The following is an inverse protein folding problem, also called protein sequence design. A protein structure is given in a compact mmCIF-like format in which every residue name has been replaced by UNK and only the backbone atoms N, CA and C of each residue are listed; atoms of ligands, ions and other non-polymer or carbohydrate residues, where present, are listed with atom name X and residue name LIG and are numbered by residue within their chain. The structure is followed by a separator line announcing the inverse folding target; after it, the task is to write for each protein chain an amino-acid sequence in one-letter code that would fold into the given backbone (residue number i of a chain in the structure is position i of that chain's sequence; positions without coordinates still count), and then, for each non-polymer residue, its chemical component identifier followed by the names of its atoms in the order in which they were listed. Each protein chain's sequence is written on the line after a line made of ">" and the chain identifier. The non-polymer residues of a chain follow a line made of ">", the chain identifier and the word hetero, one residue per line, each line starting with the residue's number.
data_IF_082156007160
#
_entry.id   IF_082156007160
#
_cell.length_a   1.000
_cell.length_b   1.000
_cell.length_c   1.000
_cell.angle_alpha   90.00
_cell.angle_beta   90.00
_cell.angle_gamma   90.00
#
_symmetry.space_group_name_H-M   'P 1'
#
loop_
_entity.id
_entity.type
_entity.pdbx_description
1 polymer ?
#
# COMPACT_ATOMS: atom_id res chain seq x y z
N UNK A 1 8.51 -24.73 5.09
CA UNK A 1 7.79 -23.75 3.95
C UNK A 1 7.17 -22.44 4.45
N UNK A 2 7.06 -22.15 5.71
CA UNK A 2 7.09 -20.93 6.28
C UNK A 2 8.40 -20.11 6.39
N UNK A 3 9.30 -20.66 6.68
CA UNK A 3 10.37 -20.08 6.50
C UNK A 3 10.93 -19.17 4.88
N UNK A 4 10.84 -20.58 3.82
CA UNK A 4 11.34 -20.12 2.58
C UNK A 4 9.98 -18.92 2.55
N UNK A 5 9.11 -19.14 2.69
CA UNK A 5 8.15 -17.97 1.84
C UNK A 5 8.72 -16.60 2.69
N UNK A 6 9.10 -16.42 3.92
CA UNK A 6 9.13 -15.37 4.64
C UNK A 6 10.79 -14.59 4.02
N UNK A 7 11.71 -15.58 3.48
CA UNK A 7 12.46 -15.27 2.52
C UNK A 7 12.33 -14.81 1.26
N UNK A 8 11.69 -15.25 0.44
CA UNK A 8 11.08 -14.77 -0.55
C UNK A 8 10.42 -13.38 -0.81
N UNK A 9 9.95 -13.28 1.00
CA UNK A 9 8.86 -11.64 0.78
C UNK A 9 10.11 -10.49 1.32
N UNK A 10 10.99 -10.84 2.02
CA UNK A 10 12.29 -10.69 2.19
C UNK A 10 12.84 -9.56 0.71
N UNK A 11 13.48 -10.95 0.16
CA UNK A 11 14.20 -10.70 -1.02
C UNK A 11 13.43 -9.59 -2.40
N UNK A 12 11.95 -9.98 -2.34
CA UNK A 12 11.29 -8.89 -3.16
C UNK A 12 11.32 -7.51 -2.61
N UNK A 13 11.48 -7.43 -1.41
CA UNK A 13 11.14 -5.83 -0.75
C UNK A 13 12.52 -5.00 -0.30
N UNK A 14 13.72 -5.99 -0.49
CA UNK A 14 15.42 -5.62 -0.78
C UNK A 14 15.45 -4.93 -2.31
N UNK A 15 14.75 -5.94 -3.08
CA UNK A 15 14.80 -5.08 -4.20
C UNK A 15 13.72 -4.25 -4.76
N UNK A 16 13.40 -3.63 -4.20
CA UNK A 16 12.34 -2.48 -5.18
C UNK A 16 13.04 -1.30 -5.10
N UNK A 17 12.73 -0.93 -6.49
CA UNK A 17 13.41 0.45 -6.90
C UNK A 17 12.32 1.79 -6.53
N UNK A 18 12.52 2.98 -6.25
CA UNK A 18 12.06 4.04 -5.85
C UNK A 18 10.83 4.46 -7.00
N UNK A 19 10.60 3.77 -7.62
CA UNK A 19 9.41 3.87 -8.88
C UNK A 19 8.72 2.76 -8.93
N UNK A 20 8.47 1.84 -7.82
CA UNK A 20 8.07 0.15 -7.84
C UNK A 20 7.02 0.37 -7.74
N UNK A 21 5.34 -0.15 -8.31
CA UNK A 21 4.20 0.21 -8.13
C UNK A 21 4.09 -1.02 -7.99
N UNK A 22 3.46 -2.19 -6.88
CA UNK A 22 3.79 -3.32 -6.48
C UNK A 22 2.22 -3.76 -6.21
N UNK A 23 1.63 -4.70 -6.55
CA UNK A 23 0.96 -5.50 -6.65
C UNK A 23 0.84 -6.56 -5.60
N UNK A 24 -0.27 -7.57 -5.01
CA UNK A 24 -0.41 -8.89 -4.16
C UNK A 24 -2.16 -8.58 -4.81
N UNK A 25 -2.10 -9.73 -5.13
CA UNK A 25 -3.08 -10.87 -5.10
C UNK A 25 -3.42 -11.75 -4.20
N UNK A 26 -4.08 -12.17 -3.09
CA UNK A 26 -3.83 -13.10 -1.96
C UNK A 26 -5.35 -13.19 -1.85
N UNK A 27 -5.29 -14.82 -1.50
CA UNK A 27 -6.14 -15.70 -0.57
C UNK A 27 -6.53 -15.77 0.57
N UNK A 28 -5.49 -15.55 1.16
CA UNK A 28 -5.39 -15.60 3.05
C UNK A 28 -5.15 -14.64 3.21
N UNK A 29 -5.30 -13.64 4.26
CA UNK A 29 -5.68 -12.94 4.74
C UNK A 29 -3.98 -12.59 5.84
N UNK A 30 -3.32 -13.93 6.45
CA UNK A 30 -2.04 -13.48 6.93
C UNK A 30 -0.87 -13.11 5.82
N UNK A 31 -1.49 -14.33 4.81
CA UNK A 31 -0.38 -13.82 3.33
C UNK A 31 0.11 -12.42 3.13
N UNK A 32 -1.29 -12.17 2.94
CA UNK A 32 -1.18 -10.40 2.98
C UNK A 32 -0.68 -9.96 4.24
N UNK A 33 -0.78 -10.16 4.83
CA UNK A 33 -0.34 -9.16 6.66
C UNK A 33 1.62 -9.29 6.62
N UNK A 34 1.81 -10.66 6.50
CA UNK A 34 2.90 -11.09 5.88
C UNK A 34 3.53 -10.17 5.24
N UNK A 35 3.17 -9.66 4.31
CA UNK A 35 4.00 -9.09 2.95
C UNK A 35 3.96 -7.61 3.57
N UNK A 36 2.99 -7.35 4.40
CA UNK A 36 2.96 -5.78 4.37
C UNK A 36 3.60 -5.90 5.77
N UNK A 37 3.84 -6.66 6.65
CA UNK A 37 4.71 -6.39 7.49
C UNK A 37 6.44 -6.05 7.01
N UNK A 38 6.66 -7.33 6.00
CA UNK A 38 7.99 -7.17 5.19
C UNK A 38 8.05 -5.77 5.01
N UNK A 39 7.15 -5.32 4.27
CA UNK A 39 7.18 -4.40 3.36
C UNK A 39 7.77 -3.16 4.47
N UNK A 40 6.62 -2.84 5.91
CA UNK A 40 7.17 -1.91 6.78
C UNK A 40 8.62 -1.86 7.29
N UNK A 41 9.17 -3.31 7.74
CA UNK A 41 10.34 -3.62 8.13
C UNK A 41 11.62 -3.59 7.03
N UNK A 42 11.05 -3.66 5.83
CA UNK A 42 12.65 -3.39 4.79
C UNK A 42 12.28 -1.74 4.51
N UNK A 43 11.01 -1.16 5.09
CA UNK A 43 11.10 0.67 5.09
C UNK A 43 12.16 0.91 6.40
N UNK A 44 12.26 0.29 7.46
CA UNK A 44 12.69 0.62 8.76
C UNK A 44 13.97 0.63 8.49
N UNK A 45 14.44 -0.98 8.53
CA UNK A 45 15.94 -0.89 7.70
C UNK A 45 16.59 -0.13 7.13
N UNK A 46 16.25 0.53 6.42
CA UNK A 46 16.53 1.65 4.97
C UNK A 46 16.24 3.36 5.39
N UNK A 47 15.39 3.23 6.62
CA UNK A 47 15.32 4.57 7.35
C UNK A 47 14.31 5.60 6.56
N UNK A 48 13.84 4.91 5.49
CA UNK A 48 12.19 5.36 5.09
C UNK A 48 11.23 5.87 6.27
N UNK A 49 10.82 6.79 5.77
CA UNK A 49 9.34 7.03 6.16
C UNK A 49 8.35 6.18 5.72
N UNK A 50 7.23 4.66 6.28
CA UNK A 50 6.29 4.08 5.65
C UNK A 50 5.14 4.47 6.16
N UNK A 51 4.46 4.97 4.98
CA UNK A 51 2.59 5.41 5.44
C UNK A 51 1.79 4.39 4.67
N UNK A 52 0.86 4.26 5.91
CA UNK A 52 -0.11 2.99 6.02
C UNK A 52 -1.23 4.04 5.74
N UNK A 53 -2.09 3.77 4.41
CA UNK A 53 -3.33 4.11 4.18
C UNK A 53 -4.44 2.86 4.26
N UNK A 54 -4.71 2.22 5.24
CA UNK A 54 -5.41 1.08 5.58
C UNK A 54 -6.81 1.05 6.81
N UNK A 55 -7.63 0.25 6.44
CA UNK A 55 -8.86 -0.08 6.94
C UNK A 55 -8.39 -0.53 8.57
N UNK A 56 -9.19 0.20 9.51
CA UNK A 56 -8.39 0.20 11.01
C UNK A 56 -8.33 -1.09 11.52
N UNK A 57 -8.46 -2.73 11.18
CA UNK A 57 -8.49 -3.92 10.69
C UNK A 57 -7.36 -4.01 10.16
N UNK A 58 -6.66 -3.96 9.53
CA UNK A 58 -5.73 -4.02 8.95
C UNK A 58 -4.26 -3.01 9.92
N UNK A 59 -5.12 -1.94 10.23
CA UNK A 59 -4.05 -1.22 10.59
C UNK A 59 -3.75 -1.76 12.55
N UNK A 60 -4.80 -2.35 12.92
CA UNK A 60 -4.70 -2.93 13.77
C UNK A 60 -3.94 -4.06 14.16
N UNK A 61 -3.90 -5.51 12.91
CA UNK A 61 -3.31 -6.58 13.17
C UNK A 61 -1.57 -5.61 12.60
N UNK A 62 -1.52 -5.15 11.73
CA UNK A 62 -0.37 -4.56 11.17
C UNK A 62 0.82 -3.79 13.01
N UNK A 63 0.17 -3.12 13.47
CA UNK A 63 0.58 -2.69 14.39
C UNK A 63 1.13 -3.64 15.67
N UNK A 64 -0.05 -4.77 15.66
CA UNK A 64 0.32 -5.69 16.65
C UNK A 64 1.22 -6.88 16.21
N UNK A 65 1.70 -6.80 14.77
CA UNK A 65 2.31 -7.74 14.37
C UNK A 65 3.99 -7.15 14.22
N UNK A 66 3.84 -5.51 14.13
CA UNK A 66 5.13 -4.78 14.32
C UNK A 66 5.86 -5.10 15.96
N UNK A 67 4.72 -4.53 16.71
CA UNK A 67 5.34 -4.87 18.36
C UNK A 67 5.85 -5.69 18.61
N UNK A 68 5.43 -7.37 18.43
CA UNK A 68 5.99 -8.73 18.21
C UNK A 68 7.38 -8.96 17.92
N UNK A 69 7.85 -8.00 16.79
CA UNK A 69 9.22 -8.14 16.00
C UNK A 69 9.90 -6.85 16.76
N UNK A 70 9.34 -6.43 18.06
CA UNK A 70 9.87 -5.54 19.09
C UNK A 70 9.97 -3.92 18.29
N UNK A 71 9.38 -3.68 17.52
CA UNK A 71 9.27 -2.22 16.77
C UNK A 71 8.47 -1.87 17.76
N UNK A 72 9.08 -0.28 18.67
CA UNK A 72 8.19 0.42 19.12
C UNK A 72 7.22 1.44 18.28
N UNK A 73 6.10 1.22 17.92
CA UNK A 73 5.04 1.39 17.28
C UNK A 73 5.33 3.12 17.25
N UNK A 74 4.80 3.46 18.68
CA UNK A 74 5.06 4.45 19.23
C UNK A 74 5.65 5.58 18.85
N UNK A 75 7.04 5.57 19.59
CA UNK A 75 8.00 5.92 18.97
C UNK A 75 8.23 6.26 17.40
N UNK A 76 8.00 5.00 16.03
CA UNK A 76 8.30 5.62 15.44
C UNK A 76 7.14 6.79 14.96
N UNK A 77 6.46 6.57 15.22
CA UNK A 77 5.12 7.42 15.04
C UNK A 77 5.39 8.81 15.62
N UNK A 78 5.86 9.09 16.65
CA UNK A 78 5.89 10.67 17.07
C UNK A 78 7.43 10.98 16.30
N UNK A 79 8.44 9.97 15.56
CA UNK A 79 9.35 10.56 14.81
C UNK A 79 8.98 10.73 13.23
N UNK A 80 7.68 10.12 13.17
CA UNK A 80 7.16 10.42 11.85
C UNK A 80 7.80 9.68 10.74
N UNK A 81 8.37 8.10 11.11
CA UNK A 81 8.66 7.42 10.30
C UNK A 81 8.07 6.40 10.42
N UNK A 82 6.51 5.77 11.05
CA UNK A 82 5.24 5.06 10.61
C UNK A 82 4.43 6.29 10.46
N UNK A 83 3.96 6.35 9.94
CA UNK A 83 2.28 6.95 9.15
C UNK A 83 1.17 6.47 9.05
N UNK A 84 0.22 6.82 9.83
CA UNK A 84 -0.91 5.90 9.56
C UNK A 84 -2.47 6.53 9.21
N UNK A 85 -2.59 6.43 8.30
CA UNK A 85 -4.11 6.64 7.96
C UNK A 85 -5.38 5.81 7.92
N UNK A 86 -6.62 6.39 8.22
CA UNK A 86 -7.55 5.61 7.50
C UNK A 86 -8.13 5.49 6.13
N UNK A 87 -8.32 4.37 5.99
CA UNK A 87 -8.79 4.23 4.25
C UNK A 87 -9.71 4.74 3.77
N UNK A 88 -10.82 4.70 4.32
CA UNK A 88 -11.97 5.42 3.86
C UNK A 88 -11.99 7.26 4.35
N UNK A 89 -11.66 7.66 5.42
CA UNK A 89 -11.58 9.18 5.39
C UNK A 89 -10.68 9.97 4.88
N UNK A 90 -9.26 8.79 4.08
CA UNK A 90 -8.35 9.45 2.86
C UNK A 90 -9.00 8.95 1.77
N UNK A 91 -9.76 8.39 1.58
CA UNK A 91 -10.45 8.55 0.49
C UNK A 91 -11.56 9.60 -0.10
N UNK A 92 -12.26 9.78 0.96
CA UNK A 92 -13.44 10.82 0.99
C UNK A 92 -13.09 12.49 0.66
N UNK A 93 -11.17 12.42 1.04
CA UNK A 93 -10.71 13.38 0.86
C UNK A 93 -10.96 14.11 -0.52
N UNK A 94 -10.29 12.84 -1.16
CA UNK A 94 -10.30 13.55 -2.94
C UNK A 94 -11.25 13.03 -3.72
N UNK A 95 -12.45 12.24 -3.08
CA UNK A 95 -13.76 11.38 -4.00
C UNK A 95 -15.02 12.98 -4.29
N UNK A 96 -15.47 12.79 -5.49
CA UNK A 96 -16.48 13.95 -5.83
C UNK A 96 -17.19 13.13 -7.02
N UNK A 97 -18.26 13.11 -6.25
CA UNK A 97 -19.61 12.09 -7.40
C UNK A 97 -18.83 10.88 -8.04
N UNK A 98 -18.84 10.51 -7.07
CA UNK A 98 -18.01 8.93 -6.74
C UNK A 98 -16.95 8.89 -7.99
N UNK A 99 -16.10 9.73 -8.44
CA UNK A 99 -14.85 9.54 -8.85
C UNK A 99 -13.94 10.53 -7.88
N UNK A 100 -12.60 9.97 -8.30
CA UNK A 100 -11.33 10.21 -7.83
C UNK A 100 -10.79 11.82 -8.42
N UNK A 101 -11.35 12.85 -7.90
CA UNK A 101 -10.62 13.96 -7.82
C UNK A 101 -9.19 13.93 -7.94
N UNK A 102 -8.45 14.44 -9.22
CA UNK A 102 -6.88 14.32 -9.69
C UNK A 102 -6.23 15.21 -8.50
N UNK A 103 -6.52 16.90 -8.54
CA UNK A 103 -6.18 17.99 -7.87
C UNK A 103 -6.02 17.87 -6.71
N UNK A 104 -7.35 16.65 -5.84
CA UNK A 104 -7.77 16.92 -4.55
C UNK A 104 -6.93 15.44 -3.66
N UNK A 105 -6.41 14.56 -4.93
CA UNK A 105 -5.92 13.29 -4.33
C UNK A 105 -3.97 14.18 -4.72
N UNK A 106 -4.00 15.14 -5.15
CA UNK A 106 -2.60 15.49 -5.30
C UNK A 106 -2.30 15.90 -3.93
N UNK A 107 -3.07 16.89 -3.38
CA UNK A 107 -3.16 17.81 -2.16
C UNK A 107 -3.10 16.55 -1.08
N UNK A 108 -3.55 15.59 -0.82
CA UNK A 108 -4.00 15.02 -0.42
C UNK A 108 -2.93 14.38 0.39
N UNK A 109 -2.59 13.21 -0.59
CA UNK A 109 -1.26 12.20 -0.50
C UNK A 109 0.09 13.29 -0.75
N UNK A 110 -0.14 14.05 -1.12
CA UNK A 110 1.08 14.77 -1.58
C UNK A 110 1.75 15.69 -0.63
N UNK A 111 0.80 16.12 0.34
CA UNK A 111 1.24 16.76 1.57
C UNK A 111 1.73 15.47 2.71
N UNK A 112 1.09 14.40 2.48
CA UNK A 112 1.60 13.30 3.74
C UNK A 112 2.66 13.28 2.79
N UNK A 113 3.28 12.53 1.94
CA UNK A 113 4.85 12.60 1.09
C UNK A 113 5.81 13.72 1.63
N UNK A 114 5.09 14.68 1.65
CA UNK A 114 6.19 15.90 1.53
C UNK A 114 6.68 15.84 3.05
N UNK A 115 5.40 16.05 3.64
CA UNK A 115 5.73 15.92 5.47
C UNK A 115 6.87 14.71 6.07
N UNK A 116 6.15 13.15 5.47
CA UNK A 116 7.37 12.30 5.60
C UNK A 116 8.64 12.76 5.32
N UNK A 117 9.09 13.25 4.18
CA UNK A 117 10.71 13.46 3.46
C UNK A 117 11.15 14.63 4.65
N UNK A 118 10.80 15.33 5.55
CA UNK A 118 11.37 16.23 6.32
C UNK A 118 11.55 15.77 7.33
N UNK A 119 11.70 14.63 7.90
CA UNK A 119 12.69 13.65 8.42
C UNK A 119 13.11 12.32 8.10
N UNK A 120 12.84 11.90 6.89
CA UNK A 120 12.88 10.88 6.74
C UNK A 120 13.83 10.81 5.47
N UNK A 121 15.15 10.33 5.03
CA UNK A 121 15.41 10.42 3.24
C UNK A 121 14.87 9.41 2.08
N UNK A 122 14.09 8.66 2.73
CA UNK A 122 12.85 7.65 1.80
C UNK A 122 11.95 7.82 2.13
N UNK A 123 10.66 7.66 1.04
CA UNK A 123 9.09 7.12 1.81
C UNK A 123 9.00 5.97 1.10
N UNK A 124 8.26 5.26 1.61
CA UNK A 124 6.95 4.33 1.04
C UNK A 124 5.84 4.75 1.63
N UNK A 125 4.98 4.00 0.51
CA UNK A 125 3.53 3.91 0.61
C UNK A 125 2.89 2.40 0.57
N UNK A 126 1.76 2.20 1.52
CA UNK A 126 0.68 1.43 1.19
C UNK A 126 -0.45 1.93 1.38
N UNK A 127 -1.32 1.90 0.01
CA UNK A 127 -3.14 1.91 -0.12
C UNK A 127 -3.86 0.86 -0.49
N UNK A 128 -4.71 0.61 0.67
CA UNK A 128 -5.79 -0.27 0.79
C UNK A 128 -6.97 0.66 -0.17
N UNK A 129 -7.03 1.94 -0.49
CA UNK A 129 -8.13 2.70 -1.14
C UNK A 129 -8.65 2.02 -2.06
N UNK A 130 -7.92 1.57 -3.06
CA UNK A 130 -8.13 1.03 -4.71
C UNK A 130 -9.18 -0.06 -3.89
N UNK A 131 -9.22 -1.40 -3.08
CA UNK A 131 -9.81 -2.18 -2.84
C UNK A 131 -11.10 -1.83 -2.68
N UNK A 132 -11.01 -0.97 -1.67
CA UNK A 132 -12.32 -0.42 -1.00
C UNK A 132 -13.44 0.29 -2.37
N UNK A 133 -12.85 0.91 -3.36
CA UNK A 133 -13.63 0.93 -4.37
C UNK A 133 -14.02 0.17 -5.39
N UNK A 134 -13.18 -1.25 -5.70
CA UNK A 134 -13.68 -1.87 -6.37
C UNK A 134 -14.46 -2.80 -5.57
N UNK A 135 -14.66 -3.16 -4.12
CA UNK A 135 -15.50 -3.52 -3.55
C UNK A 135 -17.08 -2.93 -3.38
N UNK A 136 -17.20 -1.92 -3.99
CA UNK A 136 -17.90 -1.07 -3.88
C UNK A 136 -18.48 -0.94 -5.05
N UNK A 137 -17.67 -1.67 -6.39
CA UNK A 137 -18.47 -1.81 -7.67
C UNK A 137 -17.80 -0.47 -8.53
N UNK A 138 -17.17 -0.04 -8.12
CA UNK A 138 -16.50 1.49 -8.61
C UNK A 138 -15.13 1.13 -9.45
N UNK A 139 -15.10 0.06 -10.52
CA UNK A 139 -14.15 -0.22 -11.07
C UNK A 139 -13.41 1.01 -11.82
N UNK A 140 -14.11 1.56 -12.97
CA UNK A 140 -13.62 2.74 -13.10
C UNK A 140 -12.78 3.43 -12.57
N UNK A 141 -13.53 3.80 -11.38
CA UNK A 141 -12.97 4.75 -10.16
C UNK A 141 -11.84 3.90 -9.45
N UNK A 142 -11.75 2.79 -9.63
CA UNK A 142 -10.59 2.10 -8.90
C UNK A 142 -9.18 2.39 -9.81
N UNK A 143 -9.50 1.88 -11.25
CA UNK A 143 -8.33 2.16 -12.16
C UNK A 143 -7.78 3.29 -12.39
N UNK A 144 -8.94 4.59 -12.22
CA UNK A 144 -8.51 5.79 -12.24
C UNK A 144 -7.58 6.04 -11.23
N UNK A 145 -7.84 5.82 -9.69
CA UNK A 145 -6.88 6.04 -8.59
C UNK A 145 -5.75 5.49 -8.48
N UNK A 146 -5.39 3.94 -9.43
CA UNK A 146 -4.43 3.66 -9.80
C UNK A 146 -3.29 4.22 -10.57
N UNK A 147 -3.96 4.78 -11.62
CA UNK A 147 -3.26 5.37 -12.15
C UNK A 147 -2.23 6.85 -11.89
N UNK A 148 -3.93 7.47 -10.72
CA UNK A 148 -2.97 8.87 -9.60
C UNK A 148 -2.35 8.35 -8.99
N UNK A 149 -2.02 6.93 -8.70
CA UNK A 149 -1.07 6.64 -7.77
C UNK A 149 0.27 6.09 -8.75
N UNK A 150 0.15 5.54 -10.09
CA UNK A 150 1.49 5.29 -10.24
C UNK A 150 2.06 6.98 -11.04
N UNK A 151 1.31 7.71 -11.23
CA UNK A 151 1.93 9.42 -11.26
C UNK A 151 2.31 9.50 -10.18
N UNK A 152 2.05 9.45 -9.21
CA UNK A 152 2.43 9.97 -7.71
C UNK A 152 3.91 9.48 -6.94
N UNK A 153 3.76 7.93 -7.72
CA UNK A 153 4.96 7.13 -7.38
C UNK A 153 6.39 7.78 -8.09
N UNK A 154 5.98 7.89 -9.50
CA UNK A 154 6.74 8.15 -10.69
C UNK A 154 7.71 9.65 -10.04
N UNK A 155 6.70 10.82 -10.05
CA UNK A 155 6.56 12.11 -9.71
C UNK A 155 7.65 12.11 -8.44
N UNK A 156 7.28 11.28 -7.39
CA UNK A 156 7.59 11.58 -6.07
C UNK A 156 9.15 10.86 -5.87
N UNK A 157 9.21 9.79 -6.57
CA UNK A 157 10.13 8.67 -6.68
C UNK A 157 10.21 8.37 -5.15
N UNK A 158 8.71 7.06 -5.03
CA UNK A 158 8.68 6.15 -3.87
C UNK A 158 8.44 5.00 -4.17
N UNK A 159 9.00 3.73 -3.27
CA UNK A 159 7.97 2.16 -3.97
C UNK A 159 6.33 2.68 -2.88
N UNK A 160 6.08 2.36 -4.53
CA UNK A 160 3.98 2.20 -3.87
C UNK A 160 3.93 0.46 -3.84
N UNK A 161 3.04 0.20 -3.15
CA UNK A 161 2.08 -1.22 -2.35
C UNK A 161 0.79 -1.26 -2.69
N UNK A 162 -0.05 -1.96 -3.66
CA UNK A 162 -0.84 -2.11 -3.22
C UNK A 162 -1.76 -3.37 -3.07
N UNK A 163 -2.74 -4.00 -2.77
CA UNK A 163 -3.32 -5.33 -2.80
C UNK A 163 -4.71 -5.66 -2.64
N UNK A 164 -5.02 -6.74 -2.73
CA UNK A 164 -6.31 -6.72 -3.56
C UNK A 164 -6.69 -8.35 -2.86
N UNK A 165 -7.64 -8.53 -2.03
CA UNK A 165 -8.27 -10.42 -1.89
C UNK A 165 -8.42 -10.78 -3.35
N UNK A 166 -8.50 -12.10 -3.24
CA UNK A 166 -8.90 -12.46 -4.89
C UNK A 166 -9.95 -12.96 -5.27
N UNK A 167 -10.74 -13.43 -4.15
CA UNK A 167 -12.34 -13.04 -3.97
C UNK A 167 -12.89 -12.02 -4.15
N UNK A 168 -12.24 -10.93 -4.49
CA UNK A 168 -12.91 -9.43 -4.47
C UNK A 168 -12.93 -9.80 -6.74
N UNK A 169 -11.96 -10.65 -6.65
CA UNK A 169 -12.46 -11.04 -8.81
C UNK A 169 -13.16 -12.25 -8.94
N UNK A 170 -13.84 -12.31 -8.24
CA UNK A 170 -14.73 -14.30 -8.15
C UNK A 170 -15.78 -13.64 -9.04
N UNK A 171 -16.59 -12.43 -9.35
CA UNK A 171 -17.83 -11.99 -9.70
C UNK A 171 -17.56 -11.45 -11.44
N UNK A 172 -16.50 -11.86 -11.43
CA UNK A 172 -16.16 -11.77 -13.06
C UNK A 172 -15.72 -12.21 -13.97
N UNK A 173 -15.04 -12.25 -15.34
CA UNK A 173 -14.57 -13.20 -16.18
C UNK A 173 -13.03 -13.42 -15.79
N UNK A 174 -12.67 -12.89 -14.66
CA UNK A 174 -11.48 -12.28 -14.71
C UNK A 174 -10.19 -11.63 -15.37
N UNK A 175 -11.07 -10.66 -16.43
CA UNK A 175 -10.39 -9.14 -16.88
C UNK A 175 -9.72 -8.47 -15.59
N UNK A 176 -10.53 -8.53 -14.64
CA UNK A 176 -10.40 -7.22 -13.87
C UNK A 176 -9.39 -7.83 -12.89
N UNK A 177 -8.81 -8.70 -12.68
CA UNK A 177 -7.59 -9.05 -11.92
C UNK A 177 -6.15 -8.70 -12.96
N UNK A 178 -6.68 -9.02 -14.29
CA UNK A 178 -5.76 -9.07 -14.91
C UNK A 178 -5.28 -7.76 -15.55
N UNK A 179 -6.31 -7.01 -15.58
CA UNK A 179 -6.14 -5.76 -15.77
C UNK A 179 -5.43 -4.36 -14.66
N UNK A 180 -5.89 -4.86 -13.08
CA UNK A 180 -4.90 -4.52 -11.83
C UNK A 180 -3.82 -5.10 -12.26
N UNK A 181 -3.41 -6.57 -12.29
CA UNK A 181 -1.74 -6.86 -12.45
C UNK A 181 -1.26 -5.85 -14.03
N UNK A 182 -1.81 -5.92 -14.54
CA UNK A 182 -1.51 -4.83 -15.97
C UNK A 182 -1.06 -3.46 -15.50
N UNK A 183 -1.66 -2.68 -14.52
CA UNK A 183 -1.63 -1.63 -13.85
C UNK A 183 -0.85 -1.37 -13.14
N UNK A 184 0.29 -2.64 -13.03
CA UNK A 184 1.47 -2.23 -11.87
C UNK A 184 2.38 -2.67 -12.21
N UNK A 185 3.67 -2.19 -12.01
CA UNK A 185 5.33 -2.46 -12.73
C UNK A 185 5.81 -3.83 -11.96
N UNK A 186 4.76 -4.12 -10.96
CA UNK A 186 5.74 -5.37 -10.07
C UNK A 186 4.34 -6.41 -9.47
N UNK A 187 4.30 -7.70 -9.47
CA UNK A 187 3.61 -8.45 -9.24
C UNK A 187 4.01 -9.50 -8.06
N UNK A 188 4.11 -9.03 -6.30
CA UNK A 188 4.12 -9.94 -5.79
C UNK A 188 4.08 -11.59 -6.29
N UNK A 189 5.48 -12.13 -6.01
CA UNK A 189 5.17 -13.60 -6.05
C UNK A 189 4.12 -14.06 -5.26
N UNK A 190 3.30 -15.20 -5.80
CA UNK A 190 2.32 -15.90 -5.38
C UNK A 190 2.40 -16.88 -4.13
N UNK A 191 2.03 -16.35 -2.83
CA UNK A 191 2.95 -17.69 -1.18
C UNK A 191 2.41 -18.50 -0.94
#
# INVERSE_FOLDING_TARGET
>A
MEATRREAIEEFWQHTSHCDHSVQVYEEEEHFLDTLEEFVLAGFRRNDAVIIIATPEHRSALAARLERQGIDVGNATMRGQYIVRDARATLARFMFDGWPAEARFNAAVGDLIAKARQHHPGVRAFGEMVVLLWDEGLYRATMRLEHLWTQMCERESFPLFCAYPKASFEHGDGSGCREVCQSHTRVCPPL
#
